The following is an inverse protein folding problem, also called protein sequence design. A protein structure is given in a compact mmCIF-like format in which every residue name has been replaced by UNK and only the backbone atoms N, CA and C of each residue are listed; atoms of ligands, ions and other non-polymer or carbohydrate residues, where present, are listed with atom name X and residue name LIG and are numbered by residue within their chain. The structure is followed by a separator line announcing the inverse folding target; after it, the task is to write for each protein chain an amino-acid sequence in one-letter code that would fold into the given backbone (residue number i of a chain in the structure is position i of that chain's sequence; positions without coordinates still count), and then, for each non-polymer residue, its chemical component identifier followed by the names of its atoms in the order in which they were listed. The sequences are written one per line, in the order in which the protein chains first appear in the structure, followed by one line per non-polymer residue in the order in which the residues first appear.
data_IF_321064685125
#
_entry.id   IF_321064685125
#
_cell.length_a   1.000
_cell.length_b   1.000
_cell.length_c   1.000
_cell.angle_alpha   90.00
_cell.angle_beta   90.00
_cell.angle_gamma   90.00
#
_symmetry.space_group_name_H-M   'P 1'
#
loop_
_entity.id
_entity.type
_entity.pdbx_description
1 polymer ?
#
# COMPACT_ATOMS: atom_id res chain seq x y z
N UNK A 1 8.17 16.42 -0.39
CA UNK A 1 9.41 15.73 -1.32
C UNK A 1 9.58 16.46 -2.74
N UNK A 2 10.36 17.49 -2.93
CA UNK A 2 10.66 18.15 -3.67
C UNK A 2 12.04 18.43 -4.21
N UNK A 3 12.12 18.62 -5.53
CA UNK A 3 13.26 18.83 -6.21
C UNK A 3 13.81 17.22 -7.35
N UNK A 4 12.95 16.24 -6.59
CA UNK A 4 13.96 15.15 -7.45
C UNK A 4 12.34 14.79 -8.60
N UNK A 5 13.29 14.38 -9.53
CA UNK A 5 12.54 14.19 -11.10
C UNK A 5 12.23 12.85 -11.52
N UNK A 6 10.78 12.43 -10.09
CA UNK A 6 10.17 10.94 -10.31
C UNK A 6 9.54 11.09 -11.67
N UNK A 7 9.59 10.30 -11.86
CA UNK A 7 8.98 9.52 -13.34
C UNK A 7 7.88 8.73 -13.44
N UNK A 8 8.13 7.57 -12.49
CA UNK A 8 7.49 6.31 -12.59
C UNK A 8 6.74 6.20 -11.29
N UNK A 9 5.10 6.04 -10.99
CA UNK A 9 4.60 5.57 -9.63
C UNK A 9 4.32 3.97 -9.71
N UNK A 10 4.26 3.54 -8.64
CA UNK A 10 4.63 1.66 -8.09
C UNK A 10 3.28 1.65 -7.37
N UNK A 11 2.80 1.16 -7.58
CA UNK A 11 1.30 0.51 -6.56
C UNK A 11 0.92 -1.10 -6.64
N UNK A 12 0.45 -1.80 -5.51
CA UNK A 12 0.37 -2.88 -4.83
C UNK A 12 -0.95 -3.23 -4.97
N UNK A 13 -1.80 -4.33 -6.22
CA UNK A 13 -3.17 -4.51 -5.91
C UNK A 13 -3.12 -5.78 -4.92
N UNK A 14 -4.13 -5.37 -3.85
CA UNK A 14 -4.90 -6.86 -3.47
C UNK A 14 -6.04 -7.13 -3.54
N UNK A 15 -6.57 -7.17 -4.77
CA UNK A 15 -7.35 -7.95 -5.19
C UNK A 15 -6.79 -9.45 -5.05
N UNK A 16 -8.17 -10.43 -5.33
CA UNK A 16 -8.72 -11.52 -4.42
C UNK A 16 -7.60 -12.40 -5.54
N UNK A 17 -7.16 -13.50 -5.38
CA UNK A 17 -5.71 -14.04 -6.12
C UNK A 17 -4.96 -13.53 -6.91
N UNK A 18 -4.81 -12.18 -6.71
CA UNK A 18 -3.80 -11.16 -7.28
C UNK A 18 -2.99 -9.95 -6.51
N UNK A 19 -2.80 -10.80 -5.33
CA UNK A 19 -2.48 -9.71 -3.79
C UNK A 19 -1.07 -9.63 -4.24
N UNK A 20 -0.63 -8.54 -4.58
CA UNK A 20 0.71 -8.10 -3.93
C UNK A 20 1.16 -8.07 -5.31
N UNK A 21 0.07 -8.00 -6.68
CA UNK A 21 0.89 -7.53 -7.76
C UNK A 21 0.89 -6.00 -8.13
N UNK A 22 2.21 -6.23 -8.24
CA UNK A 22 3.01 -4.48 -8.50
C UNK A 22 2.48 -4.21 -9.98
N UNK A 23 1.85 -2.65 -9.67
CA UNK A 23 1.34 -1.99 -11.29
C UNK A 23 2.60 -0.61 -11.68
N UNK A 24 2.64 -0.35 -12.58
CA UNK A 24 4.01 0.75 -12.40
C UNK A 24 3.76 1.23 -13.41
N UNK A 25 3.22 2.44 -13.37
CA UNK A 25 2.83 3.15 -14.40
C UNK A 25 3.79 5.00 -14.86
N UNK A 26 4.14 5.63 -15.98
CA UNK A 26 5.15 6.36 -16.03
C UNK A 26 3.91 7.60 -15.48
N UNK A 27 4.68 8.74 -14.88
CA UNK A 27 3.59 10.22 -14.68
C UNK A 27 3.27 10.63 -15.74
N UNK A 28 3.62 10.30 -16.72
CA UNK A 28 3.58 11.03 -18.58
C UNK A 28 1.97 10.54 -18.96
N UNK A 29 1.64 8.81 -18.50
CA UNK A 29 0.96 7.94 -18.70
C UNK A 29 -0.52 8.47 -17.69
N UNK A 30 -0.20 9.24 -16.66
CA UNK A 30 -1.33 10.21 -15.61
C UNK A 30 -1.33 11.38 -15.89
N UNK A 31 -0.76 12.12 -16.69
CA UNK A 31 -0.81 13.57 -17.62
C UNK A 31 -0.04 14.58 -16.50
N UNK A 32 0.81 13.87 -15.42
CA UNK A 32 1.77 14.49 -14.79
C UNK A 32 3.04 15.21 -15.44
N UNK A 33 3.27 15.11 -16.47
CA UNK A 33 4.55 15.89 -17.13
C UNK A 33 4.96 17.05 -16.86
N UNK A 34 5.79 18.00 -16.46
CA UNK A 34 6.56 19.07 -16.12
C UNK A 34 5.66 19.53 -17.47
N UNK A 35 5.86 19.71 -18.74
CA UNK A 35 5.35 20.46 -19.49
C UNK A 35 3.83 21.07 -19.44
N UNK A 36 2.92 20.36 -18.59
CA UNK A 36 1.49 20.81 -18.23
C UNK A 36 1.31 21.41 -16.84
N UNK A 37 2.69 21.40 -16.20
CA UNK A 37 2.53 21.38 -14.73
C UNK A 37 1.51 22.92 -14.57
N UNK A 38 2.10 24.28 -15.31
CA UNK A 38 1.74 25.47 -15.37
C UNK A 38 0.17 25.53 -15.85
N UNK A 39 -0.28 24.04 -16.29
CA UNK A 39 -1.73 24.56 -17.14
C UNK A 39 -2.87 23.89 -15.83
N UNK A 40 -2.37 23.43 -14.69
CA UNK A 40 -3.87 23.13 -13.80
C UNK A 40 -3.12 22.05 -12.59
N UNK A 41 -3.93 21.81 -12.16
CA UNK A 41 -3.36 20.63 -11.10
C UNK A 41 -3.39 19.16 -11.74
N UNK A 42 -2.53 18.11 -11.54
CA UNK A 42 -2.90 16.95 -12.02
C UNK A 42 -2.93 16.29 -10.42
N UNK A 43 -4.15 15.15 -10.06
CA UNK A 43 -4.19 14.31 -9.04
C UNK A 43 -4.51 13.15 -9.59
N UNK A 44 -3.44 11.91 -9.09
CA UNK A 44 -3.91 11.01 -9.26
C UNK A 44 -4.09 10.07 -7.25
N UNK A 45 -5.53 9.81 -7.12
CA UNK A 45 -5.81 9.96 -6.18
C UNK A 45 -6.51 8.29 -6.08
N UNK A 46 -5.75 7.53 -4.88
CA UNK A 46 -6.47 6.49 -4.42
C UNK A 46 -6.50 6.00 -3.12
N UNK A 47 -7.38 4.76 -2.84
CA UNK A 47 -7.15 4.43 -1.37
C UNK A 47 -8.87 3.42 -1.41
N UNK A 48 -8.99 3.31 0.37
CA UNK A 48 -10.36 2.49 0.71
C UNK A 48 -11.09 3.19 1.61
N UNK A 49 -12.49 2.96 0.70
CA UNK A 49 -13.24 3.51 2.08
C UNK A 49 -13.98 2.41 2.86
N UNK A 50 -14.14 2.74 4.12
CA UNK A 50 -14.96 1.22 4.91
C UNK A 50 -13.97 1.01 5.85
N UNK A 51 -14.80 -0.54 6.35
CA UNK A 51 -14.13 -1.16 7.45
C UNK A 51 -13.04 -2.62 6.59
N UNK A 52 -12.61 -2.54 5.41
CA UNK A 52 -12.01 -3.49 4.63
C UNK A 52 -10.58 -2.67 4.07
N UNK A 53 -9.94 -2.13 4.89
CA UNK A 53 -8.62 -1.06 4.76
C UNK A 53 -7.62 -2.20 3.19
N UNK A 54 -7.90 -3.17 2.90
CA UNK A 54 -7.34 -4.06 1.61
C UNK A 54 -7.92 -4.64 1.33
N UNK A 55 -8.79 -3.98 -0.14
CA UNK A 55 -9.41 -4.52 -1.07
C UNK A 55 -8.90 -4.34 -2.62
N UNK A 56 -8.54 -3.25 -3.15
CA UNK A 56 -8.37 -2.94 -4.45
C UNK A 56 -6.80 -2.81 -4.60
N UNK A 57 -6.24 -2.19 -3.31
CA UNK A 57 -5.20 -1.07 -3.27
C UNK A 57 -4.78 -1.82 -2.02
N UNK A 58 -3.19 -2.00 -1.61
CA UNK A 58 -2.61 -1.93 -0.25
C UNK A 58 -2.22 -0.09 -0.51
N UNK A 59 -2.54 -0.04 0.90
CA UNK A 59 -1.87 1.32 1.69
C UNK A 59 -0.33 1.64 1.47
N UNK A 60 0.31 1.56 0.16
CA UNK A 60 1.49 1.41 -0.20
C UNK A 60 1.59 2.35 -1.69
N UNK A 61 2.82 2.98 -1.50
CA UNK A 61 2.95 3.61 -2.80
C UNK A 61 4.53 3.36 -2.89
N UNK A 62 5.15 3.60 -3.81
CA UNK A 62 6.69 4.18 -4.79
C UNK A 62 6.49 4.95 -5.52
N UNK A 63 7.34 6.27 -5.69
CA UNK A 63 7.93 6.52 -6.46
C UNK A 63 9.16 6.13 -7.20
N UNK A 64 9.69 6.71 -8.36
CA UNK A 64 10.96 6.59 -8.72
C UNK A 64 11.39 7.16 -9.57
N UNK A 65 12.25 7.64 -9.36
CA UNK A 65 13.19 8.32 -10.45
C UNK A 65 14.39 7.35 -10.76
N UNK A 66 13.72 7.22 -12.47
CA UNK A 66 14.77 6.26 -13.31
C UNK A 66 16.10 6.36 -13.29
N UNK A 67 16.33 7.96 -13.77
CA UNK A 67 17.76 8.43 -13.95
C UNK A 67 18.47 8.38 -13.11
N UNK A 68 18.00 8.43 -11.70
CA UNK A 68 19.57 8.50 -10.84
C UNK A 68 18.62 6.63 -10.10
N UNK A 69 18.32 6.26 -10.24
CA UNK A 69 17.64 4.75 -9.91
C UNK A 69 17.62 4.72 -8.16
N UNK A 70 16.68 6.15 -7.89
CA UNK A 70 16.01 6.42 -6.69
C UNK A 70 14.71 6.03 -6.27
N UNK A 71 14.75 5.22 -5.36
CA UNK A 71 13.10 5.05 -5.10
C UNK A 71 12.77 5.29 -3.59
N UNK A 72 11.38 5.73 -3.60
CA UNK A 72 10.93 6.60 -2.49
C UNK A 72 9.41 5.71 -2.15
N UNK A 73 9.46 4.74 -1.08
CA UNK A 73 8.25 3.84 -0.77
C UNK A 73 7.69 4.56 0.24
N UNK A 74 6.38 4.51 0.52
CA UNK A 74 5.48 5.15 1.78
C UNK A 74 4.61 3.91 1.80
N UNK A 75 4.07 3.58 3.40
CA UNK A 75 3.10 2.27 3.49
C UNK A 75 2.70 3.36 4.95
N UNK A 76 1.37 2.63 4.68
CA UNK A 76 0.24 3.50 5.74
C UNK A 76 -0.21 1.89 6.49
N UNK A 77 0.04 2.55 8.13
CA UNK A 77 -0.57 1.61 8.74
C UNK A 77 -2.31 1.68 9.41
N UNK A 78 -2.86 1.95 8.67
CA UNK A 78 -4.37 2.47 8.71
C UNK A 78 -5.58 1.16 9.01
N UNK A 79 -5.95 0.53 9.98
CA UNK A 79 -6.91 -0.55 9.68
C UNK A 79 -8.34 0.47 9.58
N UNK A 80 -8.47 0.91 8.65
CA UNK A 80 -9.63 2.04 8.74
C UNK A 80 -9.38 2.52 6.81
N UNK A 81 -10.69 3.29 6.66
CA UNK A 81 -10.47 3.83 5.64
C UNK A 81 -9.21 5.41 5.02
N UNK A 82 -8.57 5.05 4.10
CA UNK A 82 -7.40 5.93 3.86
C UNK A 82 -7.34 6.37 2.33
N UNK A 83 -6.56 6.90 2.05
CA UNK A 83 -6.43 7.28 0.96
C UNK A 83 -4.44 7.62 0.86
N UNK A 84 -4.19 7.82 -0.32
CA UNK A 84 -2.79 8.32 -1.21
C UNK A 84 -3.11 9.09 -2.37
N UNK A 85 -2.41 10.10 -2.25
CA UNK A 85 -2.72 11.44 -3.68
C UNK A 85 -1.15 11.70 -3.64
N UNK A 86 -1.06 11.43 -5.39
CA UNK A 86 0.44 11.94 -6.13
C UNK A 86 -0.45 13.23 -6.94
N UNK A 87 0.04 14.21 -6.69
CA UNK A 87 -0.38 15.69 -7.67
C UNK A 87 1.00 16.00 -8.20
N UNK A 88 0.93 16.82 -8.95
CA UNK A 88 1.77 17.86 -9.50
C UNK A 88 1.11 19.81 -9.17
N UNK A 89 1.55 20.08 -9.24
CA UNK A 89 1.15 21.96 -9.15
C UNK A 89 2.30 22.56 -9.53
N UNK A 90 2.32 23.32 -10.36
CA UNK A 90 3.89 23.68 -11.02
C UNK A 90 4.62 22.51 -11.21
N UNK A 91 6.40 22.85 -9.92
CA UNK A 91 7.36 21.86 -10.41
C UNK A 91 7.52 20.72 -9.74
N UNK A 92 6.83 21.37 -8.28
CA UNK A 92 6.86 20.08 -7.20
C UNK A 92 5.93 18.96 -7.54
N UNK A 93 6.21 17.77 -7.59
CA UNK A 93 5.90 16.22 -7.23
C UNK A 93 5.29 16.41 -5.85
N UNK A 94 4.09 15.83 -5.57
CA UNK A 94 3.89 16.37 -3.93
C UNK A 94 3.31 14.71 -4.05
N UNK A 95 3.40 14.04 -2.80
CA UNK A 95 2.86 12.86 -2.82
C UNK A 95 2.42 13.04 -0.66
N UNK A 96 0.71 12.79 -0.94
CA UNK A 96 0.67 12.98 0.44
C UNK A 96 -0.18 11.41 0.76
N UNK A 97 -0.58 11.65 1.93
CA UNK A 97 -1.37 9.91 2.53
C UNK A 97 -1.77 9.78 3.85
N UNK A 98 -2.71 8.99 4.26
CA UNK A 98 -3.23 9.27 5.74
C UNK A 98 -4.57 8.92 5.57
N UNK A 99 -5.60 9.20 6.76
CA UNK A 99 -6.83 8.66 7.09
C UNK A 99 -7.80 9.22 5.71
N UNK A 100 -8.54 9.18 5.19
CA UNK A 100 -9.40 9.33 4.28
C UNK A 100 -10.14 10.32 4.88
N UNK A 101 -9.78 11.55 3.59
CA UNK A 101 -10.38 13.21 4.05
C UNK A 101 -11.70 12.89 4.50
N UNK A 102 -12.67 14.71 3.99
CA UNK A 102 -13.99 14.46 4.53
C UNK A 102 -14.90 14.35 2.71
N UNK A 103 -14.12 14.87 2.02
CA UNK A 103 -14.42 14.53 0.16
C UNK A 103 -14.40 12.93 -0.47
N UNK A 104 -13.40 12.32 0.24
CA UNK A 104 -13.12 10.94 -0.06
C UNK A 104 -14.10 9.66 0.86
N UNK A 105 -13.50 10.20 1.96
CA UNK A 105 -14.35 9.13 3.10
C UNK A 105 -15.47 9.56 3.97
N UNK A 106 -15.66 10.89 4.09
CA UNK A 106 -16.87 11.50 4.69
C UNK A 106 -16.61 11.63 6.00
N UNK A 107 -14.72 11.61 6.46
CA UNK A 107 -14.70 11.30 7.77
C UNK A 107 -14.21 13.26 8.00
N UNK A 108 -14.38 13.09 9.15
CA UNK A 108 -13.97 14.61 10.12
C UNK A 108 -13.74 14.18 11.73
N UNK A 109 -13.36 15.06 11.94
CA UNK A 109 -12.80 15.10 13.60
C UNK A 109 -12.43 16.01 14.30
N UNK A 110 -13.30 16.62 14.77
CA UNK A 110 -13.67 17.50 15.86
C UNK A 110 -12.61 17.60 16.81
N UNK A 111 -11.20 18.73 17.39
CA UNK A 111 -10.66 18.23 17.82
C UNK A 111 -10.54 20.05 19.26
N UNK A 112 -11.32 19.65 20.70
CA UNK A 112 -11.66 20.87 21.37
C UNK A 112 -10.15 21.58 21.91
N UNK A 113 -10.09 22.56 22.88
CA UNK A 113 -9.03 22.81 23.40
C UNK A 113 -8.16 21.94 24.34
N UNK A 114 -7.06 21.93 24.08
CA UNK A 114 -6.64 21.15 25.03
C UNK A 114 -6.75 19.73 24.96
N UNK A 115 -7.54 18.84 23.74
CA UNK A 115 -7.34 17.58 23.02
C UNK A 115 -6.43 17.58 22.24
N UNK A 116 -5.95 15.99 21.89
CA UNK A 116 -5.07 15.65 21.04
C UNK A 116 -5.42 14.37 20.08
N UNK A 117 -5.35 14.41 19.04
CA UNK A 117 -5.27 13.43 18.38
C UNK A 117 -4.14 12.87 17.45
N UNK A 118 -4.02 11.56 17.78
CA UNK A 118 -2.13 10.87 16.80
C UNK A 118 -2.98 9.89 15.99
N UNK A 119 -2.68 10.40 14.49
CA UNK A 119 -2.79 9.76 13.55
C UNK A 119 -2.32 8.32 13.42
N UNK A 120 -2.77 7.16 12.80
CA UNK A 120 -2.25 5.99 12.05
C UNK A 120 -0.48 6.54 11.54
N UNK A 121 0.18 5.60 11.90
CA UNK A 121 1.47 5.52 11.42
C UNK A 121 1.54 5.57 10.31
N UNK A 122 2.47 6.36 9.32
CA UNK A 122 3.19 5.82 8.06
C UNK A 122 4.70 5.73 8.39
N UNK A 123 5.13 4.92 7.66
CA UNK A 123 6.78 4.99 7.38
C UNK A 123 6.91 5.16 5.93
N UNK A 124 8.53 5.63 6.08
CA UNK A 124 8.92 6.05 4.40
C UNK A 124 9.53 5.35 4.31
N UNK A 125 10.48 4.81 2.97
CA UNK A 125 11.73 4.44 3.00
C UNK A 125 12.31 4.72 1.67
N UNK A 126 13.50 4.86 1.39
CA UNK A 126 14.38 5.37 0.20
C UNK A 126 15.82 4.31 0.04
N UNK A 127 15.40 3.98 -0.84
CA UNK A 127 16.53 3.10 -1.81
C UNK A 127 16.92 3.05 -3.03
N UNK A 128 18.09 2.84 -4.25
CA UNK A 128 18.43 2.26 -5.50
C UNK A 128 17.41 1.07 -5.71
N UNK A 129 16.33 1.01 -4.80
CA UNK A 129 15.70 -0.66 -5.56
C UNK A 129 14.14 -0.57 -4.85
N UNK A 130 13.42 -1.07 -5.81
CA UNK A 130 11.78 -0.85 -5.15
C UNK A 130 11.85 -2.33 -4.27
N UNK A 131 12.58 -2.93 -4.64
CA UNK A 131 12.77 -4.75 -3.79
C UNK A 131 13.30 -3.94 -2.51
N UNK A 132 13.97 -3.16 -2.12
CA UNK A 132 14.71 -2.80 -0.96
C UNK A 132 14.39 -1.96 -0.73
N UNK A 133 13.75 -1.31 -1.07
CA UNK A 133 12.44 -0.41 -0.83
C UNK A 133 11.26 -1.41 0.28
N UNK A 134 10.56 -2.41 -0.13
CA UNK A 134 10.08 -3.43 0.09
C UNK A 134 9.86 -3.71 1.63
N UNK A 135 11.46 -4.80 1.52
CA UNK A 135 12.55 -5.44 2.21
C UNK A 135 12.17 -4.01 3.70
N UNK A 136 12.71 -3.02 3.49
CA UNK A 136 12.83 -2.06 4.62
C UNK A 136 11.37 -1.89 4.95
N UNK A 137 10.05 -1.48 4.47
CA UNK A 137 8.74 -1.22 4.93
C UNK A 137 8.79 -2.22 5.49
N UNK A 138 8.62 -3.57 5.27
CA UNK A 138 8.29 -4.75 6.04
C UNK A 138 8.97 -5.27 7.44
N UNK A 139 10.34 -4.81 7.09
CA UNK A 139 11.11 -5.00 8.62
C UNK A 139 10.94 -3.39 9.28
N UNK A 140 10.03 -2.69 9.01
CA UNK A 140 9.78 -1.73 9.92
C UNK A 140 8.20 -1.91 10.51
N UNK A 141 7.52 -2.96 10.28
CA UNK A 141 6.01 -3.21 10.58
C UNK A 141 6.58 -4.31 11.98
N UNK A 142 8.37 -5.21 11.80
CA UNK A 142 8.06 -5.59 13.51
C UNK A 142 7.19 -6.49 13.58
N UNK A 143 6.14 -7.33 13.05
CA UNK A 143 5.40 -8.19 13.04
C UNK A 143 5.43 -8.94 14.56
N UNK A 144 4.84 -8.99 15.67
CA UNK A 144 4.90 -10.19 16.93
C UNK A 144 4.70 -11.33 16.53
N UNK A 145 5.38 -12.08 16.06
CA UNK A 145 5.22 -13.62 15.73
C UNK A 145 5.17 -14.38 17.21
N UNK A 146 3.41 -15.16 17.07
CA UNK A 146 3.29 -16.08 18.03
C UNK A 146 4.11 -16.90 18.28
N UNK A 147 4.54 -17.13 19.32
CA UNK A 147 5.67 -18.50 19.74
C UNK A 147 5.10 -19.67 19.18
N UNK A 148 4.08 -20.03 18.52
CA UNK A 148 3.31 -21.42 17.94
C UNK A 148 4.33 -21.20 16.46
N UNK A 149 4.35 -19.52 15.82
CA UNK A 149 4.54 -19.41 14.38
C UNK A 149 6.20 -19.50 13.88
N UNK A 150 6.91 -19.60 14.90
CA UNK A 150 8.63 -19.33 15.42
C UNK A 150 9.04 -20.22 14.80
N UNK A 151 8.36 -22.01 14.15
CA UNK A 151 8.88 -22.82 13.95
C UNK A 151 8.18 -22.73 12.24
N UNK A 152 7.13 -22.08 11.90
CA UNK A 152 6.82 -22.23 10.84
C UNK A 152 6.32 -23.22 10.43
N UNK A 153 4.93 -23.93 10.95
CA UNK A 153 4.75 -25.41 11.10
C UNK A 153 3.58 -25.01 9.51
N UNK A 154 3.87 -26.48 8.99
CA UNK A 154 3.23 -26.61 7.42
C UNK A 154 1.96 -26.72 7.94
N UNK A 155 0.68 -25.77 7.50
CA UNK A 155 -0.93 -25.82 8.13
C UNK A 155 -1.18 -26.65 6.45
N UNK A 156 -2.08 -27.69 6.48
CA UNK A 156 -2.98 -28.02 5.15
C UNK A 156 -4.17 -27.76 5.45
N UNK A 157 -4.76 -26.75 4.29
CA UNK A 157 -6.10 -26.49 4.30
C UNK A 157 -6.75 -27.30 3.40
N UNK A 158 -7.60 -28.03 3.76
CA UNK A 158 -8.17 -29.02 3.03
C UNK A 158 -9.18 -28.47 1.82
N UNK A 159 -9.78 -27.59 2.00
CA UNK A 159 -10.93 -26.76 1.31
C UNK A 159 -10.78 -27.08 0.03
N UNK A 160 -9.77 -27.07 -0.53
CA UNK A 160 -9.48 -26.86 -2.34
C UNK A 160 -9.40 -28.22 -2.92
N UNK A 161 -8.75 -29.51 -1.41
CA UNK A 161 -8.71 -30.87 -2.19
C UNK A 161 -10.45 -31.41 -2.01
N UNK A 162 -11.35 -31.30 -1.34
CA UNK A 162 -12.17 -31.85 -1.10
C UNK A 162 -13.70 -30.87 -1.38
N UNK A 163 -13.19 -29.76 -1.68
CA UNK A 163 -14.25 -28.59 -2.51
C UNK A 163 -15.29 -28.59 -1.11
N UNK A 164 -15.15 -28.66 0.03
CA UNK A 164 -16.50 -28.11 1.79
C UNK A 164 -16.74 -29.49 1.63
N UNK A 165 -16.33 -30.85 1.45
CA UNK A 165 -16.89 -32.24 1.59
C UNK A 165 -15.23 -32.54 2.53
N UNK A 166 -15.07 -32.21 3.56
CA UNK A 166 -13.78 -32.59 4.45
C UNK A 166 -14.69 -33.76 5.12
N UNK A 167 -14.00 -35.08 5.26
CA UNK A 167 -14.29 -36.31 5.82
C UNK A 167 -12.96 -37.24 6.75
N UNK A 168 -13.42 -37.48 7.39
CA UNK A 168 -11.87 -37.90 8.09
C UNK A 168 -10.85 -39.11 7.02
N UNK A 169 -11.90 -39.69 6.82
CA UNK A 169 -11.54 -40.86 5.61
C UNK A 169 -10.32 -39.90 4.31
N UNK A 170 -11.01 -38.83 3.86
CA UNK A 170 -10.13 -38.03 2.96
C UNK A 170 -9.25 -37.06 3.41
N UNK A 171 -8.85 -37.13 4.43
CA UNK A 171 -8.07 -36.35 5.37
C UNK A 171 -6.54 -37.21 5.84
N UNK A 172 -7.15 -38.36 6.19
CA UNK A 172 -6.02 -39.19 6.54
C UNK A 172 -5.30 -39.73 5.47
N UNK A 173 -6.12 -39.86 4.19
CA UNK A 173 -5.53 -40.51 2.67
C UNK A 173 -4.76 -39.19 2.21
N UNK A 174 -4.87 -38.11 2.28
CA UNK A 174 -3.92 -37.17 1.89
C UNK A 174 -2.92 -36.67 2.86
N UNK A 175 -3.03 -36.78 4.34
CA UNK A 175 -2.03 -36.70 5.16
C UNK A 175 -1.09 -37.89 5.22
N UNK A 176 -1.26 -39.01 4.55
CA UNK A 176 -0.41 -40.20 4.41
C UNK A 176 0.48 -40.31 2.96
N UNK A 177 0.15 -39.11 2.25
CA UNK A 177 0.64 -38.81 1.01
C UNK A 177 2.00 -38.12 0.96
#
# INVERSE_FOLDING_TARGET
ITDLDFDTLHRATSFWSAEGKMLSQKLTELNMERSWSGHGIRIEKFGQVGSMPVRKWFPFVAIENSEKNEFIGVQLYIPSSWQIELFRHKEPLTLLGGLADFDYGHWCKEILPGESFTTPKAVVAVSDSLLKVCDMLVKAQSPDISPVDEDLPVIFNEYCTSWGNPTIENLEKTAKK
#
